data_IF_628491303668
#
_entry.id   IF_628491303668
#
_cell.length_a   1.000
_cell.length_b   1.000
_cell.length_c   1.000
_cell.angle_alpha   90.00
_cell.angle_beta   90.00
_cell.angle_gamma   90.00
#
_symmetry.space_group_name_H-M   'P 1'
#
loop_
_entity.id
_entity.type
_entity.pdbx_description
1 polymer ?
#
# COMPACT_ATOMS: atom_id res chain seq x y z
N UNK A 1 14.76 32.48 1.31
CA UNK A 1 13.34 32.68 2.52
C UNK A 1 12.86 31.74 2.39
N UNK A 2 12.93 30.61 3.97
CA UNK A 2 12.92 29.37 4.37
C UNK A 2 11.10 29.58 4.31
N UNK A 3 10.53 29.07 3.65
CA UNK A 3 8.96 28.88 3.31
C UNK A 3 8.68 27.98 4.44
N UNK A 4 7.93 28.23 5.68
CA UNK A 4 7.33 28.20 6.49
C UNK A 4 6.27 27.20 6.17
N UNK A 5 6.36 25.67 6.43
CA UNK A 5 5.42 24.75 6.20
C UNK A 5 4.79 24.04 7.29
N UNK A 6 3.15 24.10 7.38
CA UNK A 6 2.45 23.56 7.96
C UNK A 6 2.76 21.78 7.96
N UNK A 7 3.22 21.25 9.29
CA UNK A 7 3.29 19.64 9.32
C UNK A 7 1.88 19.42 9.41
N UNK A 8 0.79 19.85 10.47
CA UNK A 8 -0.60 19.81 10.70
C UNK A 8 -1.06 20.85 10.87
N UNK A 9 -2.40 20.93 10.22
CA UNK A 9 -3.23 22.55 10.34
C UNK A 9 -5.07 22.11 10.45
N UNK A 10 -5.00 22.74 11.67
CA UNK A 10 -6.13 22.71 11.99
C UNK A 10 -7.35 21.18 12.23
N UNK A 11 -6.34 19.95 12.54
CA UNK A 11 -6.54 18.88 12.96
C UNK A 11 -7.46 19.03 14.56
N UNK A 12 -8.53 18.37 14.69
CA UNK A 12 -9.69 18.57 15.53
C UNK A 12 -9.88 16.70 15.93
N UNK A 13 -9.86 15.78 16.98
CA UNK A 13 -10.49 15.05 17.07
C UNK A 13 -10.66 14.36 18.48
N UNK A 14 -10.98 13.43 18.50
CA UNK A 14 -11.68 13.16 20.27
C UNK A 14 -11.20 11.31 20.31
N UNK A 15 -10.91 10.70 21.30
CA UNK A 15 -10.76 9.26 20.98
C UNK A 15 -11.19 9.08 22.64
N UNK A 16 -12.36 8.16 22.88
CA UNK A 16 -12.66 7.84 24.01
C UNK A 16 -11.61 7.00 24.29
N UNK A 17 -12.24 6.36 25.95
CA UNK A 17 -11.63 5.35 27.02
C UNK A 17 -11.60 3.75 25.83
N UNK A 18 -10.66 3.28 25.72
CA UNK A 18 -10.73 2.36 25.28
C UNK A 18 -11.08 2.31 23.69
N UNK A 19 -11.55 3.21 23.31
CA UNK A 19 -11.45 2.78 21.65
C UNK A 19 -10.17 2.64 21.32
N UNK A 20 -10.28 2.51 19.79
CA UNK A 20 -8.84 1.75 19.16
C UNK A 20 -9.28 2.45 17.65
N UNK A 21 -8.17 3.52 17.48
CA UNK A 21 -7.95 4.60 16.57
C UNK A 21 -7.28 4.42 15.41
N UNK A 22 -7.26 3.87 13.86
CA UNK A 22 -6.15 4.37 12.87
C UNK A 22 -6.05 5.87 13.04
N UNK A 23 -5.20 6.07 12.41
CA UNK A 23 -4.44 7.40 12.14
C UNK A 23 -3.93 6.49 10.25
N UNK A 24 -4.48 6.99 9.41
CA UNK A 24 -4.11 6.37 8.38
C UNK A 24 -3.73 7.56 7.47
N UNK A 25 -3.08 7.91 6.25
CA UNK A 25 -2.81 8.80 5.08
C UNK A 25 -1.26 8.81 4.24
N UNK A 26 -1.14 10.13 3.04
CA UNK A 26 -0.57 9.52 2.71
C UNK A 26 1.15 10.05 3.53
N UNK A 27 2.14 8.93 2.84
CA UNK A 27 3.77 9.81 3.40
C UNK A 27 3.69 11.45 3.64
N UNK A 28 4.45 11.83 4.41
CA UNK A 28 4.36 13.13 4.43
C UNK A 28 3.04 14.08 5.38
N UNK A 29 1.83 13.11 5.44
CA UNK A 29 0.53 13.89 5.69
C UNK A 29 0.27 14.38 7.01
N UNK A 30 1.70 14.30 8.11
CA UNK A 30 1.48 14.71 9.45
C UNK A 30 1.20 13.94 10.46
N UNK A 31 1.03 12.74 10.23
CA UNK A 31 0.75 11.27 11.07
C UNK A 31 2.29 10.88 12.41
N UNK A 32 3.24 11.31 11.87
CA UNK A 32 4.04 10.93 13.23
C UNK A 32 4.32 12.01 13.29
N UNK A 33 4.23 13.47 13.27
CA UNK A 33 3.69 14.68 13.75
C UNK A 33 2.67 15.15 14.97
N UNK A 34 1.59 14.04 14.68
CA UNK A 34 0.22 13.82 15.55
C UNK A 34 0.80 13.76 16.69
N UNK A 35 1.58 11.74 16.52
CA UNK A 35 1.90 10.87 17.47
C UNK A 35 2.80 11.63 18.71
N UNK A 36 3.82 12.03 17.84
CA UNK A 36 4.80 13.24 18.70
C UNK A 36 4.10 14.41 19.17
N UNK A 37 3.01 14.40 19.01
CA UNK A 37 2.52 15.89 19.56
C UNK A 37 1.32 15.10 20.94
N UNK A 38 0.57 14.06 20.69
CA UNK A 38 -0.19 12.93 21.58
C UNK A 38 1.17 12.16 22.46
N UNK A 39 2.52 12.05 22.34
CA UNK A 39 3.25 12.23 23.37
C UNK A 39 3.86 12.74 24.13
N UNK A 40 3.39 14.34 23.95
CA UNK A 40 4.03 15.21 24.52
C UNK A 40 5.64 15.55 23.78
N UNK A 41 6.58 14.84 23.02
CA UNK A 41 7.65 15.38 22.46
C UNK A 41 7.91 16.63 21.93
N UNK A 42 6.59 16.93 20.99
CA UNK A 42 6.26 18.81 20.70
C UNK A 42 5.34 19.42 20.92
N UNK A 43 5.36 20.48 21.13
CA UNK A 43 3.72 21.17 21.23
C UNK A 43 3.62 22.02 20.65
N UNK A 44 1.61 22.18 20.08
CA UNK A 44 1.47 22.53 19.05
C UNK A 44 1.66 24.05 18.80
N UNK A 45 1.92 24.62 17.58
CA UNK A 45 2.07 25.97 17.71
C UNK A 45 0.75 26.47 18.00
N UNK A 46 -0.25 26.45 17.51
CA UNK A 46 -1.65 26.51 17.74
C UNK A 46 -2.84 25.75 18.40
N UNK A 47 -3.60 25.67 18.94
CA UNK A 47 -4.89 24.79 19.43
C UNK A 47 -4.07 24.29 20.87
N UNK A 48 -4.83 23.08 21.73
CA UNK A 48 -4.75 22.98 22.31
C UNK A 48 -5.28 21.36 22.65
N UNK A 49 -4.56 20.24 23.49
CA UNK A 49 -4.52 18.94 23.66
C UNK A 49 -4.43 18.74 24.63
N UNK A 50 -5.67 17.50 25.10
CA UNK A 50 -5.71 16.84 26.02
C UNK A 50 -5.56 15.34 26.32
N UNK A 51 -4.78 14.90 27.06
CA UNK A 51 -4.93 13.28 26.99
C UNK A 51 -4.49 13.21 28.66
N UNK A 52 -5.45 12.37 29.10
CA UNK A 52 -5.86 11.57 30.04
C UNK A 52 -5.29 10.21 30.46
N UNK A 53 -4.77 10.21 31.88
CA UNK A 53 -3.93 8.70 32.09
C UNK A 53 -2.91 8.72 31.47
N UNK A 54 -2.32 7.55 32.11
CA UNK A 54 -1.02 7.39 31.91
C UNK A 54 -0.63 6.64 30.48
N UNK A 55 -0.13 7.97 29.25
CA UNK A 55 0.27 7.03 28.11
C UNK A 55 1.54 6.51 28.28
N UNK A 56 1.44 5.44 27.12
CA UNK A 56 2.90 5.12 26.40
C UNK A 56 2.91 4.86 25.37
N UNK A 57 4.26 4.98 24.79
CA UNK A 57 4.18 5.42 22.86
C UNK A 57 5.29 4.45 22.70
N UNK A 58 4.77 3.52 21.46
CA UNK A 58 5.76 2.57 20.97
C UNK A 58 6.05 3.34 19.77
N UNK A 59 6.79 4.47 20.09
CA UNK A 59 6.98 5.47 19.01
C UNK A 59 9.08 5.40 19.50
N UNK A 60 9.55 4.99 18.72
CA UNK A 60 11.25 5.51 19.37
C UNK A 60 11.66 4.41 20.44
N UNK A 61 11.10 3.37 20.20
CA UNK A 61 11.13 2.35 21.53
C UNK A 61 13.10 1.76 22.12
N UNK A 62 13.43 2.25 21.44
CA UNK A 62 15.17 2.37 22.29
C UNK A 62 15.37 3.99 22.12
N UNK A 63 14.45 4.61 22.51
CA UNK A 63 14.89 6.23 23.37
C UNK A 63 14.86 6.12 25.02
N UNK A 64 16.05 6.74 24.99
CA UNK A 64 16.52 6.63 26.48
C UNK A 64 16.98 5.63 27.14
N UNK A 65 17.63 4.82 26.22
CA UNK A 65 18.61 3.91 26.23
C UNK A 65 19.99 4.43 26.86
N UNK A 66 21.41 3.28 26.91
CA UNK A 66 22.13 4.40 27.41
C UNK A 66 23.09 3.42 27.00
N UNK A 67 24.27 3.83 26.08
CA UNK A 67 24.97 2.85 25.39
C UNK A 67 25.98 2.27 26.31
N UNK A 68 26.70 2.94 27.24
CA UNK A 68 27.70 2.31 28.65
C UNK A 68 26.55 1.51 29.27
N UNK A 69 25.29 1.44 29.81
CA UNK A 69 24.88 0.17 30.71
C UNK A 69 24.49 -0.77 30.00
N UNK A 70 24.48 -2.13 30.78
CA UNK A 70 23.93 -3.45 30.36
C UNK A 70 22.94 -3.71 29.96
N UNK A 71 22.26 -4.43 29.19
CA UNK A 71 20.74 -4.59 28.73
C UNK A 71 19.68 -4.69 29.98
N UNK A 72 20.27 -5.15 31.36
CA UNK A 72 19.42 -5.30 32.57
C UNK A 72 19.44 -3.94 32.60
N UNK A 73 20.42 -2.80 33.44
CA UNK A 73 20.20 -1.31 33.63
C UNK A 73 19.47 -0.71 32.87
N UNK A 74 19.46 -0.81 31.39
CA UNK A 74 18.57 -0.36 30.43
C UNK A 74 17.53 -0.37 30.50
N UNK A 75 17.08 -1.90 31.27
CA UNK A 75 15.59 -2.49 31.23
C UNK A 75 14.84 -1.03 32.39
N UNK A 76 15.71 -1.78 33.15
CA UNK A 76 14.97 -0.50 34.43
C UNK A 76 15.12 1.28 34.20
N UNK A 77 15.98 1.98 33.57
CA UNK A 77 16.11 2.96 33.00
C UNK A 77 14.61 3.41 31.88
N UNK A 78 14.97 2.41 31.25
CA UNK A 78 13.58 2.55 29.85
C UNK A 78 12.79 2.47 30.73
N UNK A 79 12.02 1.47 31.04
CA UNK A 79 10.98 1.52 31.94
C UNK A 79 10.73 2.37 32.64
N UNK A 80 11.62 2.88 33.42
CA UNK A 80 11.36 4.33 34.86
C UNK A 80 10.86 5.36 33.55
N UNK A 81 11.38 6.07 32.60
CA UNK A 81 11.19 6.59 31.41
C UNK A 81 9.75 6.11 30.98
N UNK A 82 9.30 5.17 31.08
CA UNK A 82 8.12 4.55 29.87
C UNK A 82 6.78 4.48 31.74
N UNK A 83 7.44 5.43 32.73
CA UNK A 83 6.74 5.58 33.78
C UNK A 83 6.56 4.42 34.99
N UNK A 84 7.13 3.19 34.74
CA UNK A 84 7.54 2.24 35.71
C UNK A 84 7.87 2.54 36.66
N UNK A 85 7.35 2.10 37.65
CA UNK A 85 7.76 1.80 39.05
C UNK A 85 8.39 1.04 39.40
N UNK A 86 9.87 1.16 40.16
CA UNK A 86 10.61 -0.06 40.56
C UNK A 86 10.32 -1.27 40.76
N UNK A 87 9.26 -1.20 41.43
CA UNK A 87 8.43 -2.33 42.17
C UNK A 87 7.94 -3.16 40.57
N UNK A 88 7.14 -2.57 39.70
CA UNK A 88 6.32 -3.16 38.68
C UNK A 88 7.62 -3.38 37.67
N UNK A 89 8.67 -2.57 37.81
CA UNK A 89 9.81 -3.36 36.92
C UNK A 89 10.78 -4.93 37.45
N UNK A 90 10.68 -5.08 38.90
CA UNK A 90 11.30 -6.00 39.95
C UNK A 90 9.85 -7.22 39.02
N UNK A 91 8.65 -7.04 39.55
CA UNK A 91 8.12 -8.19 39.02
C UNK A 91 7.67 -8.37 37.62
N UNK A 92 8.17 -7.66 36.77
CA UNK A 92 7.92 -7.82 35.09
C UNK A 92 9.36 -8.20 34.55
N UNK A 93 10.34 -7.72 35.26
CA UNK A 93 11.67 -7.70 34.88
C UNK A 93 12.01 -9.34 33.91
N UNK A 94 11.69 -10.97 34.33
CA UNK A 94 11.81 -11.84 34.02
C UNK A 94 10.86 -12.08 32.96
N UNK A 95 9.62 -11.52 32.65
CA UNK A 95 8.88 -11.72 31.81
C UNK A 95 9.63 -10.60 30.51
N UNK A 96 9.75 -9.33 30.50
CA UNK A 96 11.15 -8.46 29.88
C UNK A 96 11.77 -9.36 28.79
N UNK A 97 12.48 -9.88 29.70
CA UNK A 97 13.87 -10.47 29.55
C UNK A 97 13.50 -12.19 28.72
N UNK A 98 12.43 -12.37 29.28
CA UNK A 98 12.06 -14.02 28.33
C UNK A 98 11.56 -13.71 27.14
N UNK A 99 10.48 -12.65 27.19
CA UNK A 99 9.84 -12.18 25.80
C UNK A 99 10.97 -11.65 24.69
N UNK A 100 12.20 -10.79 25.30
CA UNK A 100 12.89 -9.90 24.33
C UNK A 100 13.83 -11.00 23.27
N UNK A 101 14.38 -12.54 24.73
CA UNK A 101 15.00 -13.78 24.03
C UNK A 101 16.60 -13.30 24.21
N UNK A 102 16.75 -12.61 24.79
CA UNK A 102 18.58 -11.78 24.68
C UNK A 102 18.62 -12.42 26.36
N UNK A 103 18.31 -13.64 26.89
CA UNK A 103 19.08 -13.67 28.08
C UNK A 103 20.11 -13.67 28.41
N UNK A 104 21.16 -14.33 27.63
CA UNK A 104 22.47 -14.32 27.54
C UNK A 104 23.18 -13.38 27.23
N UNK A 105 22.82 -12.41 26.83
CA UNK A 105 23.65 -11.13 26.53
C UNK A 105 22.82 -9.94 27.88
N UNK A 106 21.72 -10.13 28.29
CA UNK A 106 21.10 -9.41 29.16
C UNK A 106 22.01 -8.26 30.68
N UNK A 107 22.90 -8.99 30.93
CA UNK A 107 24.22 -8.30 31.58
C UNK A 107 25.41 -7.72 30.86
N UNK A 108 24.87 -7.88 29.42
CA UNK A 108 26.47 -6.81 28.48
C UNK A 108 25.78 -5.64 28.15
N UNK A 109 26.89 -4.55 28.27
CA UNK A 109 26.93 -3.20 27.97
C UNK A 109 26.17 -3.18 26.30
N UNK A 110 25.11 -2.41 26.20
CA UNK A 110 24.15 -2.76 25.16
C UNK A 110 24.81 -1.54 23.26
N UNK A 111 25.95 -1.62 23.80
CA UNK A 111 26.58 -0.90 22.91
C UNK A 111 27.28 -2.13 21.23
N UNK A 112 27.04 -3.11 21.97
CA UNK A 112 27.65 -4.80 21.86
C UNK A 112 26.50 -5.48 21.22
N UNK A 113 25.12 -4.88 21.28
CA UNK A 113 24.38 -5.68 20.64
C UNK A 113 23.70 -5.13 19.22
N UNK A 114 23.41 -6.35 18.63
CA UNK A 114 23.10 -5.61 17.73
C UNK A 114 21.70 -5.25 17.36
N UNK A 115 21.38 -4.33 16.43
CA UNK A 115 20.21 -3.98 16.14
C UNK A 115 18.67 -4.00 16.16
N UNK A 116 18.69 -5.61 16.20
CA UNK A 116 17.56 -6.49 16.13
C UNK A 116 17.42 -7.13 17.78
N UNK A 117 18.71 -7.23 18.90
CA UNK A 117 18.69 -7.37 19.70
C UNK A 117 18.36 -5.98 20.55
N UNK A 118 18.93 -4.80 20.39
CA UNK A 118 17.98 -2.95 20.33
C UNK A 118 16.55 -2.81 20.48
N UNK A 119 16.02 -3.48 19.12
CA UNK A 119 14.68 -3.18 18.90
C UNK A 119 13.66 -4.07 19.87
N UNK A 120 14.58 -5.67 20.05
CA UNK A 120 13.52 -6.43 20.76
C UNK A 120 13.53 -6.11 22.19
N UNK A 121 14.63 -5.98 22.71
CA UNK A 121 14.56 -5.35 24.24
C UNK A 121 13.63 -4.05 24.30
N UNK A 122 14.27 -2.77 23.69
CA UNK A 122 12.93 -1.90 23.34
C UNK A 122 11.82 -1.43 23.92
N UNK A 123 11.27 -3.32 22.70
CA UNK A 123 9.77 -3.52 22.82
C UNK A 123 9.44 -4.18 23.66
N UNK A 124 10.03 -4.82 24.02
CA UNK A 124 9.76 -6.14 25.60
C UNK A 124 9.90 -4.78 26.63
N UNK A 125 10.34 -4.17 26.69
CA UNK A 125 9.65 -3.19 28.05
C UNK A 125 9.19 -2.75 28.10
N UNK A 126 8.60 -1.95 26.69
CA UNK A 126 7.55 -0.82 26.50
C UNK A 126 6.38 -2.11 26.07
N UNK A 127 6.28 -3.61 26.17
CA UNK A 127 5.04 -3.73 25.65
C UNK A 127 4.48 -4.43 27.01
N UNK A 128 5.43 -4.99 28.29
CA UNK A 128 5.03 -4.94 29.55
C UNK A 128 4.78 -3.49 30.40
N UNK A 129 4.67 -2.27 29.54
CA UNK A 129 4.22 -1.19 30.33
C UNK A 129 2.72 -1.53 30.58
N UNK A 130 1.69 -1.30 31.54
CA UNK A 130 0.70 -0.76 31.45
C UNK A 130 -0.41 0.50 31.09
N UNK A 131 -0.31 1.05 29.97
CA UNK A 131 -0.53 2.36 29.90
C UNK A 131 -2.20 2.32 29.46
N UNK A 132 -3.04 3.47 30.07
CA UNK A 132 -4.16 3.88 30.18
C UNK A 132 -4.32 4.38 28.46
N UNK A 133 -3.11 4.71 27.71
CA UNK A 133 -3.16 5.09 26.48
C UNK A 133 -1.74 4.60 26.20
N UNK A 134 -2.36 3.94 25.15
CA UNK A 134 -0.99 3.57 23.87
C UNK A 134 -1.11 4.21 22.19
N UNK A 135 0.30 4.94 21.65
CA UNK A 135 0.54 5.43 20.71
C UNK A 135 1.03 4.23 20.05
N UNK A 136 0.90 3.78 18.86
CA UNK A 136 1.72 2.75 18.05
C UNK A 136 1.99 3.51 16.70
N UNK A 137 3.34 3.43 16.34
CA UNK A 137 3.84 4.15 15.38
C UNK A 137 4.05 2.29 14.42
N UNK A 138 4.07 2.39 13.17
CA UNK A 138 4.57 0.97 12.40
C UNK A 138 5.55 0.32 12.98
N UNK A 139 5.96 0.50 13.66
CA UNK A 139 7.16 -0.47 14.55
C UNK A 139 6.96 -1.44 15.02
N UNK A 140 5.70 -2.43 14.42
CA UNK A 140 5.21 -3.30 15.19
C UNK A 140 5.98 -4.36 13.57
N UNK A 141 6.78 -3.87 12.96
CA UNK A 141 7.59 -5.13 11.96
C UNK A 141 9.00 -5.10 12.86
N UNK A 142 9.39 -4.93 13.54
CA UNK A 142 10.62 -4.97 14.56
C UNK A 142 11.19 -6.63 14.84
N UNK A 143 12.15 -7.09 14.56
CA UNK A 143 12.60 -8.80 15.00
C UNK A 143 12.25 -9.53 13.29
N UNK A 144 12.30 -10.83 13.82
CA UNK A 144 12.12 -12.12 13.08
C UNK A 144 10.28 -12.57 13.24
N UNK A 145 9.80 -13.26 12.17
CA UNK A 145 8.72 -13.77 12.48
C UNK A 145 7.97 -14.52 13.46
N UNK A 146 9.20 -14.70 14.16
CA UNK A 146 8.65 -15.45 15.75
C UNK A 146 8.85 -14.15 17.05
N UNK A 147 9.54 -13.36 16.85
CA UNK A 147 9.35 -12.30 17.69
C UNK A 147 8.07 -11.44 16.82
N UNK A 148 7.98 -11.03 15.68
CA UNK A 148 6.43 -10.42 15.38
C UNK A 148 5.11 -11.06 16.06
N UNK A 149 5.11 -12.51 15.96
CA UNK A 149 4.00 -13.57 16.61
C UNK A 149 3.62 -13.28 17.96
N UNK A 150 5.63 -13.04 18.60
CA UNK A 150 4.74 -12.36 20.38
C UNK A 150 4.18 -11.48 20.20
N UNK A 151 4.60 -9.97 19.05
CA UNK A 151 4.44 -9.08 19.26
C UNK A 151 2.78 -8.35 19.15
N UNK A 152 2.58 -9.43 18.24
CA UNK A 152 1.28 -9.62 17.70
C UNK A 152 0.24 -9.84 19.08
N UNK A 153 0.54 -11.16 19.59
CA UNK A 153 -0.12 -11.43 20.60
C UNK A 153 -0.14 -10.44 22.08
N UNK A 154 0.85 -9.74 22.24
CA UNK A 154 1.15 -9.11 23.33
C UNK A 154 0.04 -7.63 22.64
N UNK A 155 -0.27 -7.23 21.87
CA UNK A 155 -1.12 -6.49 21.34
C UNK A 155 -2.78 -6.74 21.21
N UNK A 156 -3.17 -7.66 21.26
CA UNK A 156 -4.15 -8.87 21.46
C UNK A 156 -4.81 -8.26 22.78
N UNK A 157 -3.84 -8.86 23.76
CA UNK A 157 -3.61 -8.61 24.99
C UNK A 157 -4.31 -7.42 25.30
N UNK A 158 -3.63 -6.40 24.90
CA UNK A 158 -3.88 -4.76 25.22
C UNK A 158 -5.16 -4.37 24.79
N UNK A 159 -5.55 -4.95 23.46
CA UNK A 159 -6.88 -4.73 22.59
C UNK A 159 -7.42 -5.46 23.94
N UNK A 160 -7.56 -6.33 24.22
CA UNK A 160 -8.57 -6.72 25.37
C UNK A 160 -8.49 -6.24 26.72
N UNK A 161 -7.75 -5.71 27.49
CA UNK A 161 -7.48 -4.98 28.54
C UNK A 161 -8.13 -3.67 28.89
N UNK A 162 -8.80 -3.04 27.38
CA UNK A 162 -9.34 -2.03 27.31
C UNK A 162 -8.37 -0.53 27.52
N UNK A 163 -7.06 -0.90 27.14
CA UNK A 163 -6.49 0.20 26.87
C UNK A 163 -6.74 0.94 25.80
N UNK A 164 -6.66 2.36 25.65
CA UNK A 164 -6.82 3.27 24.42
C UNK A 164 -6.11 3.29 23.78
N UNK A 165 -6.32 2.98 22.18
CA UNK A 165 -4.79 3.05 21.46
C UNK A 165 -5.12 3.56 20.15
N UNK A 166 -4.31 4.54 19.83
CA UNK A 166 -4.00 5.20 18.24
C UNK A 166 -2.78 4.58 17.49
N UNK A 167 -3.51 3.97 16.47
CA UNK A 167 -2.33 3.16 15.59
C UNK A 167 -1.99 3.91 14.33
N UNK A 168 -0.67 4.03 14.21
CA UNK A 168 -0.12 4.84 12.35
C UNK A 168 0.36 3.58 11.85
N UNK A 169 -0.64 3.14 10.59
CA UNK A 169 0.08 2.38 9.64
C UNK A 169 -0.36 2.41 8.33
N UNK A 170 1.19 1.95 7.77
CA UNK A 170 0.13 2.21 6.24
C UNK A 170 -0.29 0.41 5.33
N UNK A 171 -0.75 -0.35 6.46
CA UNK A 171 -0.89 -1.49 6.58
C UNK A 171 -2.57 -1.68 6.71
N UNK A 172 -3.35 -1.47 5.74
CA UNK A 172 -5.14 -1.52 6.00
C UNK A 172 -5.41 -2.12 6.49
N UNK A 173 -5.22 -3.52 5.99
CA UNK A 173 -5.73 -4.83 6.62
C UNK A 173 -5.03 -4.97 8.03
N UNK A 174 -4.46 -4.47 8.18
CA UNK A 174 -3.67 -4.41 9.96
C UNK A 174 -5.30 -3.57 10.72
N UNK A 175 -5.12 -2.16 9.92
CA UNK A 175 -5.85 -1.31 10.47
C UNK A 175 -7.62 -1.63 10.73
N UNK A 176 -7.55 -2.30 9.01
CA UNK A 176 -9.34 -2.94 9.33
C UNK A 176 -9.10 -3.94 9.82
N UNK A 177 -8.69 -4.70 10.67
CA UNK A 177 -8.82 -5.86 11.39
C UNK A 177 -8.85 -4.93 12.70
N UNK A 178 -8.25 -4.41 13.43
CA UNK A 178 -7.90 -4.20 14.81
C UNK A 178 -8.78 -2.44 15.05
N UNK A 179 -8.93 -1.80 14.16
CA UNK A 179 -9.76 -0.39 14.82
C UNK A 179 -11.42 -0.46 13.90
N UNK A 180 -12.28 0.28 15.27
CA UNK A 180 -13.30 0.57 14.90
C UNK A 180 -13.43 1.71 14.14
N UNK A 181 -13.10 2.73 13.93
CA UNK A 181 -13.08 4.14 13.79
C UNK A 181 -11.62 4.27 12.96
N UNK A 182 -11.71 4.91 11.85
CA UNK A 182 -10.22 5.64 11.14
C UNK A 182 -10.03 6.80 11.05
N UNK A 183 -9.22 7.36 11.30
CA UNK A 183 -8.73 9.14 10.87
C UNK A 183 -7.96 9.07 9.49
N UNK A 184 -8.55 9.52 8.54
CA UNK A 184 -7.52 10.01 7.14
C UNK A 184 -7.27 11.16 7.39
N UNK A 185 -5.47 11.06 7.13
CA UNK A 185 -5.32 12.74 7.25
C UNK A 185 -4.37 12.67 6.01
N UNK A 186 -4.32 14.17 5.34
CA UNK A 186 -3.99 14.15 3.91
C UNK A 186 -3.45 15.74 4.29
N UNK A 187 -1.96 16.00 3.66
CA UNK A 187 -1.09 17.41 3.72
C UNK A 187 -1.98 18.20 5.46
N UNK A 188 -1.07 17.60 6.35
CA UNK A 188 -1.84 18.36 7.36
C UNK A 188 -2.91 17.89 8.15
N UNK A 189 -4.45 17.85 7.41
CA UNK A 189 -5.60 17.90 7.53
C UNK A 189 -6.34 16.82 7.45
N UNK A 190 -7.51 16.62 8.25
CA UNK A 190 -8.43 15.42 8.84
C UNK A 190 -9.35 15.61 7.53
N UNK A 191 -9.27 14.53 6.53
CA UNK A 191 -10.50 14.50 5.11
C UNK A 191 -11.31 13.79 5.84
N UNK A 192 -11.34 12.70 6.05
CA UNK A 192 -12.52 11.26 6.40
C UNK A 192 -12.27 10.76 8.40
N UNK A 193 -12.93 10.81 9.08
CA UNK A 193 -12.95 10.45 10.24
C UNK A 193 -14.07 9.42 10.61
N UNK A 194 -14.36 8.11 10.45
CA UNK A 194 -15.24 7.38 10.69
C UNK A 194 -14.87 5.78 10.29
N UNK A 195 -15.81 4.82 10.10
CA UNK A 195 -15.85 3.57 10.33
C UNK A 195 -13.98 3.13 9.03
N UNK A 196 -13.63 2.01 9.15
CA UNK A 196 -12.75 1.82 8.23
C UNK A 196 -13.57 0.94 7.04
N UNK A 197 -14.66 0.76 6.88
CA UNK A 197 -15.12 0.37 5.78
C UNK A 197 -15.52 1.83 4.30
N UNK A 198 -15.69 2.43 5.37
CA UNK A 198 -15.70 4.22 4.53
C UNK A 198 -14.44 4.51 4.24
N UNK A 199 -13.47 4.59 5.34
CA UNK A 199 -12.54 5.47 5.44
C UNK A 199 -11.64 4.92 4.39
N UNK A 200 -11.28 3.88 4.51
CA UNK A 200 -9.96 2.65 4.01
C UNK A 200 -10.02 2.73 2.55
N UNK A 201 -11.49 2.87 1.74
CA UNK A 201 -11.87 2.48 0.17
C UNK A 201 -11.53 4.34 -0.43
N UNK A 202 -11.81 5.35 0.64
CA UNK A 202 -11.82 6.31 0.09
C UNK A 202 -10.29 6.76 -0.14
N UNK A 203 -9.46 6.83 1.00
CA UNK A 203 -8.15 6.61 1.27
C UNK A 203 -7.59 6.13 -0.31
N UNK A 204 -7.96 4.37 -0.28
CA UNK A 204 -7.51 3.83 -1.76
C UNK A 204 -7.75 4.78 -2.75
N UNK A 205 -8.75 5.37 -2.80
CA UNK A 205 -9.24 6.08 -4.18
C UNK A 205 -8.71 7.19 -4.37
N UNK A 206 -8.04 7.83 -3.54
CA UNK A 206 -7.65 9.27 -3.36
C UNK A 206 -5.80 8.68 -3.76
N UNK A 207 -5.00 7.76 -3.18
CA UNK A 207 -3.68 7.31 -4.25
C UNK A 207 -4.42 6.61 -5.52
N UNK A 208 -4.78 5.96 -6.24
CA UNK A 208 -5.16 5.50 -7.28
C UNK A 208 -5.72 6.87 -8.31
N UNK A 209 -6.80 7.39 -8.04
CA UNK A 209 -6.53 8.88 -8.73
C UNK A 209 -5.00 9.84 -8.92
N UNK A 210 -4.21 9.82 -8.06
CA UNK A 210 -3.10 10.07 -8.14
C UNK A 210 -1.97 9.48 -8.62
N UNK A 211 -2.27 8.02 -8.84
CA UNK A 211 -1.19 7.51 -9.61
C UNK A 211 -1.64 7.32 -11.23
N UNK A 212 -3.00 7.51 -11.21
CA UNK A 212 -3.60 7.51 -12.58
C UNK A 212 -2.99 8.80 -13.24
N UNK A 213 -3.04 10.06 -12.65
CA UNK A 213 -2.77 11.23 -13.28
C UNK A 213 -1.25 11.12 -13.74
N UNK A 214 -0.53 10.55 -12.21
CA UNK A 214 1.13 10.63 -12.51
C UNK A 214 1.44 9.56 -13.58
N UNK A 215 0.47 8.63 -13.84
CA UNK A 215 0.89 7.53 -14.61
C UNK A 215 0.47 7.61 -16.26
N UNK A 216 -1.10 8.67 -16.46
CA UNK A 216 -0.98 9.24 -17.54
C UNK A 216 -0.10 10.46 -18.24
N UNK A 217 0.78 11.27 -16.75
CA UNK A 217 2.07 11.79 -16.76
C UNK A 217 2.98 11.41 -17.71
N UNK A 218 3.53 10.27 -16.96
CA UNK A 218 4.37 9.50 -17.65
C UNK A 218 4.04 9.11 -18.86
N UNK A 219 3.21 8.21 -19.22
CA UNK A 219 2.94 7.63 -20.47
C UNK A 219 3.19 9.00 -21.41
N UNK A 220 2.64 10.15 -21.32
CA UNK A 220 2.92 11.40 -21.96
C UNK A 220 4.40 11.99 -22.19
N UNK A 221 5.09 11.47 -21.13
CA UNK A 221 6.71 12.08 -20.77
C UNK A 221 7.33 10.72 -21.60
N UNK A 222 7.36 9.20 -21.78
CA UNK A 222 7.48 8.25 -22.19
C UNK A 222 7.25 8.09 -23.62
N UNK A 223 6.53 9.01 -24.59
CA UNK A 223 6.95 9.72 -25.71
C UNK A 223 8.27 9.76 -25.91
N UNK A 224 9.38 9.43 -25.39
CA UNK A 224 10.62 8.88 -25.48
C UNK A 224 10.64 8.20 -27.16
N UNK A 225 10.82 8.79 -28.29
CA UNK A 225 11.03 7.77 -29.64
C UNK A 225 11.94 6.87 -29.44
N UNK A 226 11.41 5.83 -29.02
CA UNK A 226 11.98 4.80 -29.90
C UNK A 226 11.72 4.95 -31.59
N UNK A 227 12.80 5.36 -32.12
CA UNK A 227 12.80 5.13 -33.21
C UNK A 227 12.62 4.03 -33.99
N UNK A 228 11.18 3.39 -33.82
CA UNK A 228 10.42 2.15 -35.17
C UNK A 228 10.70 2.96 -35.96
N UNK A 229 11.82 2.69 -36.90
CA UNK A 229 12.14 3.41 -38.01
C UNK A 229 9.91 4.16 -38.68
N UNK A 230 10.18 5.44 -38.84
CA UNK A 230 9.01 6.44 -39.34
C UNK A 230 8.43 5.96 -40.57
N UNK A 231 8.05 4.50 -40.54
CA UNK A 231 7.31 3.91 -41.84
C UNK A 231 6.82 2.61 -41.07
N UNK A 232 5.72 3.16 -40.17
CA UNK A 232 4.99 2.14 -39.38
C UNK A 232 3.98 1.71 -40.51
N UNK A 233 4.26 0.36 -40.45
CA UNK A 233 3.57 -0.57 -41.77
C UNK A 233 2.09 -0.82 -41.10
N UNK A 234 1.87 -0.57 -39.79
CA UNK A 234 0.52 -0.36 -39.31
C UNK A 234 0.01 0.73 -39.08
N UNK A 235 -1.04 1.39 -38.21
CA UNK A 235 -1.11 1.88 -37.31
C UNK A 235 -2.74 1.85 -36.41
N UNK A 236 -2.77 1.82 -34.94
CA UNK A 236 -3.38 1.45 -34.50
C UNK A 236 -4.56 2.78 -33.84
N UNK A 237 -5.88 3.02 -34.18
CA UNK A 237 -6.50 4.16 -33.56
C UNK A 237 -7.47 3.50 -32.53
N UNK A 238 -8.67 4.49 -32.27
CA UNK A 238 -10.19 4.06 -31.58
C UNK A 238 -10.03 2.74 -30.55
N UNK A 239 -9.23 2.65 -29.59
CA UNK A 239 -9.38 1.84 -28.99
C UNK A 239 -10.06 2.02 -27.91
N UNK A 240 -11.21 1.40 -27.64
CA UNK A 240 -12.60 0.90 -26.75
C UNK A 240 -12.80 0.00 -25.85
N UNK A 241 -13.11 0.20 -24.69
CA UNK A 241 -13.40 -0.81 -23.92
C UNK A 241 -14.84 -1.11 -23.47
N UNK A 242 -15.31 -1.89 -23.15
CA UNK A 242 -16.55 -2.92 -23.49
C UNK A 242 -16.54 -3.89 -22.26
N UNK A 243 -17.96 -3.92 -21.56
CA UNK A 243 -18.33 -5.07 -20.70
C UNK A 243 -18.81 -6.21 -21.33
N UNK A 244 -19.48 -7.28 -21.07
CA UNK A 244 -20.33 -8.33 -21.36
C UNK A 244 -21.79 -7.69 -22.41
N UNK A 245 -22.21 -6.68 -21.74
CA UNK A 245 -23.02 -6.00 -22.25
C UNK A 245 -23.21 -5.04 -23.34
N UNK A 246 -21.57 -5.04 -23.84
CA UNK A 246 -21.13 -3.88 -24.96
C UNK A 246 -21.63 -2.31 -24.56
N UNK A 247 -21.65 -1.93 -23.52
CA UNK A 247 -21.40 -0.71 -22.76
C UNK A 247 -19.89 -0.95 -22.77
N UNK A 248 -19.65 1.03 -23.19
CA UNK A 248 -18.46 1.56 -23.34
C UNK A 248 -18.18 2.23 -21.80
N UNK A 249 -17.14 1.51 -20.99
CA UNK A 249 -16.36 1.70 -19.92
C UNK A 249 -15.09 2.17 -19.41
N UNK A 250 -14.55 3.02 -18.54
CA UNK A 250 -13.71 3.57 -18.29
C UNK A 250 -13.07 2.44 -16.79
N UNK A 251 -14.24 2.21 -16.09
CA UNK A 251 -14.16 1.86 -14.86
C UNK A 251 -14.59 0.54 -14.93
N UNK A 252 -14.24 -0.72 -14.55
CA UNK A 252 -14.65 -2.09 -14.46
C UNK A 252 -14.49 -2.28 -12.99
N UNK A 253 -15.62 -3.49 -12.77
CA UNK A 253 -15.53 -4.31 -11.70
C UNK A 253 -14.57 -5.12 -11.56
N UNK A 254 -14.74 -5.29 -10.30
CA UNK A 254 -13.88 -7.15 -9.90
C UNK A 254 -14.93 -8.00 -10.32
N UNK A 255 -14.80 -8.73 -11.24
CA UNK A 255 -15.26 -10.08 -11.63
C UNK A 255 -16.28 -9.52 -13.30
N UNK A 256 -16.35 -8.02 -13.43
CA UNK A 256 -16.96 -7.52 -14.80
C UNK A 256 -16.20 -8.15 -15.46
N UNK A 257 -17.03 -7.77 -17.04
CA UNK A 257 -16.02 -8.85 -18.34
C UNK A 257 -15.51 -7.54 -18.86
N UNK A 258 -14.14 -7.69 -19.43
CA UNK A 258 -13.43 -6.64 -19.77
C UNK A 258 -13.42 -7.28 -21.39
N UNK A 259 -13.45 -6.50 -22.40
CA UNK A 259 -13.54 -6.62 -24.39
C UNK A 259 -12.79 -5.24 -24.58
N UNK A 260 -11.51 -5.33 -25.48
CA UNK A 260 -10.76 -4.43 -25.56
C UNK A 260 -11.13 -4.58 -27.34
N UNK A 261 -11.62 -3.56 -27.66
CA UNK A 261 -11.85 -3.36 -29.65
C UNK A 261 -11.01 -1.91 -29.89
N UNK A 262 -10.31 -2.28 -30.99
CA UNK A 262 -9.50 -0.95 -31.46
C UNK A 262 -9.93 -1.38 -33.26
N UNK A 263 -9.25 -0.41 -33.97
CA UNK A 263 -9.11 -0.35 -35.23
C UNK A 263 -7.92 -0.17 -35.43
N UNK A 264 -7.52 -1.07 -36.91
CA UNK A 264 -6.29 -0.95 -37.48
C UNK A 264 -5.91 -0.02 -38.97
N UNK A 265 -5.12 0.44 -39.43
CA UNK A 265 -4.86 0.79 -40.49
C UNK A 265 -3.34 0.38 -41.06
N UNK A 266 -3.59 -0.08 -42.44
CA UNK A 266 -2.10 -0.51 -42.97
C UNK A 266 -1.88 0.43 -44.36
N UNK A 267 -0.45 0.73 -44.16
CA UNK A 267 0.33 1.45 -44.99
C UNK A 267 0.96 -0.17 -46.50
N UNK A 268 0.91 -1.35 -46.12
CA UNK A 268 1.70 -2.14 -46.88
C UNK A 268 0.91 -3.39 -46.22
N UNK A 269 0.68 -4.56 -47.43
CA UNK A 269 0.20 -5.90 -46.36
C UNK A 269 1.44 -6.80 -45.94
N UNK A 270 0.93 -7.39 -44.59
CA UNK A 270 1.86 -7.70 -43.32
C UNK A 270 1.21 -9.41 -43.28
N UNK A 271 2.66 -10.31 -43.89
CA UNK A 271 2.37 -11.41 -43.83
C UNK A 271 2.58 -12.10 -42.29
N UNK A 272 1.83 -13.01 -42.22
CA UNK A 272 1.41 -13.78 -40.62
C UNK A 272 1.54 -12.87 -40.06
N UNK A 273 0.81 -11.84 -39.50
CA UNK A 273 0.68 -10.82 -38.56
C UNK A 273 0.37 -11.31 -37.21
N UNK A 274 1.04 -11.24 -35.81
CA UNK A 274 0.07 -11.50 -35.10
C UNK A 274 0.13 -10.06 -33.81
N UNK A 275 -1.06 -9.69 -33.37
CA UNK A 275 -1.50 -9.08 -32.30
C UNK A 275 -0.91 -9.40 -31.21
N UNK A 276 -0.73 -8.68 -30.18
CA UNK A 276 -0.64 -9.05 -29.03
C UNK A 276 -1.00 -7.96 -28.16
N UNK A 277 -1.80 -8.54 -27.01
CA UNK A 277 -1.88 -7.29 -25.63
C UNK A 277 -1.64 -7.75 -24.32
N UNK A 278 -0.59 -7.04 -23.64
CA UNK A 278 -0.16 -6.76 -22.97
C UNK A 278 -0.55 -5.86 -21.58
N UNK A 279 -1.10 -6.53 -20.51
CA UNK A 279 -1.91 -5.64 -19.29
C UNK A 279 -1.46 -5.18 -18.50
N UNK A 280 -0.93 -4.39 -18.27
CA UNK A 280 0.03 -3.87 -17.02
C UNK A 280 -0.55 -3.11 -15.95
N UNK A 281 -0.04 -3.22 -14.85
CA UNK A 281 -0.81 -2.13 -13.84
C UNK A 281 0.39 -1.43 -13.46
N UNK A 282 -0.23 -0.58 -12.79
CA UNK A 282 0.31 1.00 -12.64
C UNK A 282 1.70 1.09 -12.05
N UNK A 283 1.64 0.30 -10.87
CA UNK A 283 3.48 -0.48 -10.26
C UNK A 283 4.12 -1.25 -11.12
N UNK A 284 3.94 -1.41 -12.49
CA UNK A 284 5.00 -1.79 -13.59
C UNK A 284 4.38 -3.65 -13.66
N UNK A 285 3.67 -4.29 -12.78
CA UNK A 285 3.07 -5.49 -12.48
C UNK A 285 2.72 -5.73 -13.96
N UNK A 286 3.31 -6.80 -14.84
CA UNK A 286 2.38 -7.31 -16.13
C UNK A 286 1.67 -8.54 -15.38
N UNK A 287 -0.11 -8.31 -15.63
CA UNK A 287 -0.45 -9.00 -15.29
C UNK A 287 -1.39 -9.90 -16.31
N UNK A 288 -0.73 -9.68 -17.47
CA UNK A 288 -1.49 -10.58 -18.59
C UNK A 288 -0.44 -10.66 -19.69
N UNK A 289 -0.24 -11.58 -20.87
CA UNK A 289 -0.34 -10.88 -22.07
C UNK A 289 -0.85 -12.28 -22.82
N UNK A 290 -1.34 -11.85 -24.09
CA UNK A 290 -2.17 -12.81 -25.02
C UNK A 290 -1.64 -12.09 -26.68
N UNK A 291 -1.62 -13.24 -27.27
CA UNK A 291 -1.22 -13.57 -28.49
C UNK A 291 -2.57 -13.97 -29.24
N UNK A 292 -2.92 -13.31 -31.04
CA UNK A 292 -3.79 -13.75 -31.44
C UNK A 292 -3.47 -15.08 -31.90
N UNK A 293 -2.36 -15.13 -32.13
CA UNK A 293 -1.88 -16.98 -32.86
C UNK A 293 -2.29 -17.91 -32.46
N UNK A 294 -3.32 -18.32 -31.29
CA UNK A 294 -3.58 -19.37 -30.25
C UNK A 294 -5.03 -19.28 -30.74
N UNK A 295 -5.15 -18.80 -31.53
CA UNK A 295 -7.00 -18.55 -32.07
C UNK A 295 -6.86 -18.67 -33.23
N UNK A 296 -6.29 -19.20 -34.32
CA UNK A 296 -6.10 -19.66 -35.73
C UNK A 296 -5.30 -18.77 -36.26
N UNK A 297 -4.61 -17.62 -35.74
CA UNK A 297 -3.57 -17.10 -36.54
C UNK A 297 -4.26 -15.82 -37.35
N UNK A 298 -2.99 -15.35 -38.23
CA UNK A 298 -3.90 -14.68 -39.65
C UNK A 298 -2.56 -15.30 -40.41
N UNK A 299 -2.63 -15.02 -42.12
CA UNK A 299 -1.84 -16.02 -42.93
C UNK A 299 -1.52 -14.13 -43.50
N UNK A 300 -1.95 -13.75 -43.73
CA UNK A 300 -2.00 -12.08 -44.29
C UNK A 300 -3.00 -11.31 -43.68
N UNK A 301 -2.67 -10.10 -43.53
CA UNK A 301 -3.57 -8.31 -43.34
C UNK A 301 -3.43 -7.25 -44.66
N UNK A 302 -4.31 -7.65 -45.32
CA UNK A 302 -4.21 -6.66 -46.48
C UNK A 302 -4.73 -5.32 -46.78
N UNK A 303 -6.01 -4.69 -45.60
CA UNK A 303 -6.78 -3.87 -45.82
C UNK A 303 -7.06 -3.65 -44.27
N UNK A 304 -7.06 -2.55 -43.83
CA UNK A 304 -7.39 -1.85 -42.49
C UNK A 304 -8.48 -2.29 -41.75
N UNK A 305 -8.55 -2.74 -40.85
CA UNK A 305 -9.92 -3.18 -40.22
C UNK A 305 -9.96 -3.36 -38.45
N UNK A 306 -11.13 -4.25 -38.03
CA UNK A 306 -11.39 -4.12 -36.73
C UNK A 306 -11.05 -5.68 -35.78
N UNK A 307 -10.00 -5.02 -34.87
CA UNK A 307 -9.88 -6.36 -33.98
C UNK A 307 -10.95 -6.01 -32.20
N UNK A 308 -11.22 -7.33 -31.75
CA UNK A 308 -12.48 -7.38 -30.75
C UNK A 308 -11.53 -8.26 -29.74
N UNK A 309 -11.06 -7.90 -28.79
CA UNK A 309 -10.18 -9.25 -27.80
C UNK A 309 -10.95 -9.39 -26.44
N UNK A 310 -11.61 -10.63 -26.18
CA UNK A 310 -12.54 -10.80 -25.20
C UNK A 310 -11.67 -11.30 -23.97
N UNK A 311 -11.09 -10.70 -23.07
CA UNK A 311 -10.65 -11.08 -21.57
C UNK A 311 -11.21 -11.95 -20.29
N UNK A 312 -12.62 -11.85 -20.75
CA UNK A 312 -13.28 -12.92 -20.09
C UNK A 312 -14.04 -11.60 -18.63
N UNK A 313 -13.68 -12.79 -17.69
CA UNK A 313 -13.76 -11.78 -16.12
C UNK A 313 -13.10 -11.78 -15.64
N UNK A 314 -12.84 -10.29 -15.23
CA UNK A 314 -11.72 -9.38 -14.28
C UNK A 314 -11.54 -10.38 -13.12
N UNK A 315 -10.59 -11.01 -13.02
CA UNK A 315 -10.10 -11.85 -11.74
C UNK A 315 -9.05 -11.44 -11.12
N UNK A 316 -8.72 -9.77 -11.32
CA UNK A 316 -7.55 -8.89 -10.94
C UNK A 316 -8.13 -8.04 -9.88
N UNK A 317 -6.50 -7.73 -9.05
CA UNK A 317 -7.03 -7.00 -7.81
C UNK A 317 -7.25 -5.15 -8.16
N UNK A 318 -7.80 -4.26 -7.80
CA UNK A 318 -8.02 -3.78 -7.83
C UNK A 318 -6.70 -2.60 -7.94
N UNK A 319 -6.82 -1.05 -8.94
CA UNK A 319 -6.27 -0.63 -9.00
C UNK A 319 -6.31 -0.46 -10.59
N UNK A 320 -4.82 0.46 -11.05
CA UNK A 320 -5.20 1.02 -12.42
C UNK A 320 -3.98 -0.01 -13.66
N UNK A 321 -4.97 -0.09 -14.73
CA UNK A 321 -4.34 -1.12 -16.03
C UNK A 321 -4.21 0.07 -16.62
N UNK A 322 -3.25 -0.69 -17.59
CA UNK A 322 -2.92 -0.02 -19.26
C UNK A 322 -2.56 -1.44 -20.25
N UNK A 323 -3.82 -1.24 -20.99
CA UNK A 323 -3.16 -2.45 -22.33
C UNK A 323 -2.65 -1.62 -23.19
N UNK A 324 -1.46 -2.46 -23.69
CA UNK A 324 -0.53 -2.55 -24.66
C UNK A 324 -0.75 -3.09 -25.52
N UNK A 325 -1.20 -2.78 -27.07
CA UNK A 325 -1.11 -3.21 -28.20
C UNK A 325 -0.10 -3.47 -29.12
N UNK A 326 0.07 -4.52 -29.49
CA UNK A 326 1.73 -4.82 -30.73
C UNK A 326 0.98 -5.31 -31.29
N UNK A 327 1.73 -5.56 -32.89
CA UNK A 327 1.85 -6.05 -33.93
C UNK A 327 3.03 -6.96 -34.08
N UNK A 328 3.21 -8.14 -34.29
CA UNK A 328 4.14 -8.48 -34.60
C UNK A 328 4.62 -9.32 -35.82
N UNK A 329 5.64 -9.73 -36.26
CA UNK A 329 5.99 -10.73 -37.16
C UNK A 329 5.44 -11.89 -36.56
N UNK A 330 5.66 -12.70 -37.54
CA UNK A 330 5.64 -14.62 -36.70
C UNK A 330 5.93 -14.97 -36.06
N UNK A 331 7.28 -14.65 -35.84
CA UNK A 331 8.75 -15.11 -34.90
C UNK A 331 8.49 -13.75 -33.83
N UNK A 332 7.82 -13.01 -33.66
CA UNK A 332 7.87 -12.17 -32.52
C UNK A 332 9.15 -11.72 -31.62
N UNK A 333 9.67 -11.31 -33.51
CA UNK A 333 10.84 -10.92 -32.84
C UNK A 333 10.85 -9.11 -33.30
N UNK A 334 9.96 -9.02 -34.06
CA UNK A 334 10.25 -7.62 -35.01
C UNK A 334 8.45 -6.84 -34.68
N UNK A 335 8.62 -6.02 -33.98
CA UNK A 335 7.00 -5.25 -33.58
C UNK A 335 6.94 -4.54 -35.29
N UNK A 336 5.83 -4.66 -35.69
CA UNK A 336 5.21 -3.52 -36.85
C UNK A 336 5.05 -2.08 -36.56
N UNK A 337 4.03 -2.27 -35.00
CA UNK A 337 3.44 -0.98 -34.37
C UNK A 337 4.27 -1.52 -32.96
N UNK A 338 4.26 -0.46 -31.97
CA UNK A 338 3.83 -0.74 -30.40
C UNK A 338 2.68 0.69 -30.65
N UNK A 339 1.51 0.85 -30.00
CA UNK A 339 0.47 2.01 -30.00
C UNK A 339 0.72 2.07 -28.30
N UNK A 340 0.05 3.35 -28.18
CA UNK A 340 0.24 4.41 -27.22
C UNK A 340 -1.41 4.05 -25.76
N UNK A 341 -1.21 3.69 -25.20
CA UNK A 341 -1.79 3.00 -24.08
C UNK A 341 -3.86 3.69 -23.99
N UNK A 342 -4.46 3.38 -23.81
CA UNK A 342 -5.64 3.83 -22.89
C UNK A 342 -6.17 2.98 -21.72
N UNK A 343 -5.75 4.15 -20.90
CA UNK A 343 -5.54 3.34 -19.10
C UNK A 343 -7.20 3.06 -18.83
N UNK A 344 -7.29 2.65 -18.26
CA UNK A 344 -8.77 2.02 -17.24
C UNK A 344 -8.63 1.64 -15.66
N UNK A 345 -9.84 1.69 -14.68
CA UNK A 345 -9.76 1.54 -13.39
C UNK A 345 -10.51 0.44 -13.30
N UNK A 346 -9.69 -0.48 -12.28
CA UNK A 346 -10.83 -1.98 -11.89
C UNK A 346 -11.03 -1.45 -10.49
N UNK A 347 -12.27 -1.49 -10.29
CA UNK A 347 -12.95 -0.60 -8.88
C UNK A 347 -13.46 -2.33 -8.11
N UNK A 348 -13.48 -1.72 -6.59
CA UNK A 348 -14.57 -3.05 -5.92
C UNK A 348 -15.44 -2.74 -6.10
N UNK A 349 -16.46 -3.53 -6.53
CA UNK A 349 -18.26 -3.08 -6.74
C UNK A 349 -19.04 -4.35 -6.01
N UNK A 350 -18.17 -5.34 -5.30
CA UNK A 350 -18.37 -6.60 -4.96
C UNK A 350 -18.15 -6.94 -3.62
N UNK A 351 -18.77 -8.00 -2.82
CA UNK A 351 -18.79 -8.15 -1.62
C UNK A 351 -17.56 -8.69 -1.11
N UNK A 352 -16.39 -9.22 -2.19
CA UNK A 352 -15.12 -9.30 -2.15
C UNK A 352 -14.39 -8.60 -1.87
N UNK A 353 -13.92 -8.25 -0.57
CA UNK A 353 -12.74 -7.47 -0.36
C UNK A 353 -11.19 -7.93 -0.13
N UNK A 354 -10.57 -7.44 -0.99
CA UNK A 354 -9.17 -7.56 -0.92
C UNK A 354 -8.61 -9.02 -1.30
N UNK A 355 -8.24 -9.16 -2.26
CA UNK A 355 -7.57 -10.85 -3.09
C UNK A 355 -6.13 -10.29 -3.97
N UNK A 356 -4.96 -10.37 -3.46
CA UNK A 356 -3.96 -10.54 -4.11
C UNK A 356 -4.13 -11.66 -5.45
N UNK A 357 -5.26 -11.14 -6.60
CA UNK A 357 -5.51 -12.29 -7.42
C UNK A 357 -3.82 -12.78 -8.06
N UNK A 358 -3.63 -13.80 -8.85
CA UNK A 358 -2.99 -14.14 -9.77
C UNK A 358 -3.92 -14.24 -10.75
N UNK A 359 -4.07 -13.40 -11.99
CA UNK A 359 -5.33 -13.76 -12.62
C UNK A 359 -4.55 -14.60 -14.42
N UNK A 360 -5.71 -15.66 -14.32
CA UNK A 360 -5.64 -16.49 -15.96
C UNK A 360 -6.62 -16.05 -16.42
N UNK A 361 -7.02 -15.53 -17.58
CA UNK A 361 -8.22 -15.11 -18.66
C UNK A 361 -8.49 -16.50 -19.63
N UNK A 362 -9.40 -16.46 -19.63
CA UNK A 362 -10.16 -17.06 -21.58
C UNK A 362 -10.19 -16.14 -21.97
N UNK A 363 -9.12 -16.04 -22.76
CA UNK A 363 -8.65 -14.75 -23.77
C UNK A 363 -9.09 -15.51 -25.20
N UNK A 364 -10.08 -14.68 -25.67
CA UNK A 364 -10.16 -15.08 -27.23
C UNK A 364 -10.37 -13.37 -28.02
N UNK A 365 -9.76 -13.99 -29.49
CA UNK A 365 -9.50 -12.31 -30.66
C UNK A 365 -10.14 -12.73 -31.73
N UNK A 366 -11.44 -11.70 -32.08
CA UNK A 366 -12.06 -12.01 -32.93
C UNK A 366 -11.61 -10.62 -33.66
N UNK A 367 -10.97 -11.12 -35.30
CA UNK A 367 -10.60 -10.19 -36.28
C UNK A 367 -11.52 -9.99 -37.75
N UNK A 368 -11.81 -8.95 -37.72
CA UNK A 368 -12.68 -8.25 -39.08
C UNK A 368 -11.91 -7.52 -40.27
N UNK A 369 -12.24 -8.42 -40.80
CA UNK A 369 -11.12 -7.99 -42.05
C UNK A 369 -12.14 -6.60 -43.33
#
# INVERSE_FOLDING_TARGET
SEREFWAVEGVSFKVAKGEVVGIIGPNGAGKSTILKMLSGILKPNMGTMHVKGRLSALIEVTAGFHPELTGRENVYLNGTILGMKKKELDDKFEQIVEFSGIREFIDTPIKRYSSGMLSRLGFSVAAHVDPEVLLVDEVLAVGDIAFQSKCAAKMRELLNSGTTIAIVSHNMTLIHSLCKRVILINKGKVLKDGNPDEVIPYYENIVFKQQEDEFKQRLNRQTHKVKVNDQSQVNIANIKLFNDKNEQKDSFSVSEALNISFDYELNEPIPKPVFSVELMRADGVLCCVSYSEHDGGLEILEKGGSVTIHLGRLNIAPGIYAPKITVWDKDLIHPYIINKQKVFNVEVSSQYKHTNAVFIADIKWEINK
#
